data_IF_640464290327
#
_entry.id   IF_640464290327
#
_cell.length_a   1.000
_cell.length_b   1.000
_cell.length_c   1.000
_cell.angle_alpha   90.00
_cell.angle_beta   90.00
_cell.angle_gamma   90.00
#
_symmetry.space_group_name_H-M   'P 1'
#
loop_
_entity.id
_entity.type
_entity.pdbx_description
1 polymer ?
#
# COMPACT_ATOMS: atom_id res chain seq x y z
N UNK A 1 65.22 -39.91 0.83
CA UNK A 1 63.85 -38.96 0.59
C UNK A 1 62.99 -38.79 1.53
N UNK A 2 62.74 -37.67 1.94
CA UNK A 2 62.24 -36.64 3.63
C UNK A 2 60.78 -36.55 2.92
N UNK A 3 59.96 -37.13 3.53
CA UNK A 3 58.72 -37.55 3.81
C UNK A 3 58.37 -36.24 4.05
N UNK A 4 57.56 -35.05 3.47
CA UNK A 4 57.24 -33.95 4.82
C UNK A 4 55.59 -34.45 4.59
N UNK A 5 55.00 -34.47 5.72
CA UNK A 5 53.49 -34.73 6.10
C UNK A 5 52.03 -33.74 5.20
N UNK A 6 51.86 -33.89 3.81
CA UNK A 6 51.40 -32.90 3.81
C UNK A 6 49.78 -32.60 4.51
N UNK A 7 49.64 -33.15 5.46
CA UNK A 7 48.46 -33.50 6.21
C UNK A 7 47.98 -32.29 7.39
N UNK A 8 49.31 -31.05 7.46
CA UNK A 8 48.81 -30.05 8.18
C UNK A 8 48.63 -29.03 7.08
N UNK A 9 48.98 -29.30 5.96
CA UNK A 9 48.38 -27.57 5.04
C UNK A 9 46.91 -28.29 4.51
N UNK A 10 46.61 -29.27 4.42
CA UNK A 10 44.97 -29.45 4.58
C UNK A 10 44.02 -28.86 5.29
N UNK A 11 44.46 -29.08 6.48
CA UNK A 11 43.62 -28.78 7.68
C UNK A 11 43.87 -27.26 8.06
N UNK A 12 44.81 -26.55 7.40
CA UNK A 12 45.03 -24.93 7.79
C UNK A 12 43.98 -24.38 6.65
N UNK A 13 43.49 -25.13 5.44
CA UNK A 13 42.84 -24.05 4.17
C UNK A 13 41.04 -24.76 4.53
N UNK A 14 40.87 -25.41 5.71
CA UNK A 14 39.78 -25.20 5.96
C UNK A 14 39.29 -24.27 6.78
N UNK A 15 40.18 -24.08 7.06
CA UNK A 15 39.45 -22.72 8.55
C UNK A 15 39.40 -21.44 7.94
N UNK A 16 39.88 -20.67 6.75
CA UNK A 16 39.87 -19.76 6.03
C UNK A 16 38.40 -19.62 5.65
N UNK A 17 37.56 -20.27 4.93
CA UNK A 17 36.40 -20.44 4.40
C UNK A 17 35.07 -20.18 5.84
N UNK A 18 35.50 -19.97 6.76
CA UNK A 18 34.89 -19.64 8.19
C UNK A 18 34.94 -17.89 8.45
N UNK A 19 35.54 -17.20 7.54
CA UNK A 19 35.75 -15.75 7.78
C UNK A 19 34.65 -14.83 7.35
N UNK A 20 33.40 -15.12 7.94
CA UNK A 20 32.80 -13.57 8.46
C UNK A 20 31.88 -13.69 7.15
N UNK A 21 30.69 -14.34 6.53
CA UNK A 21 30.13 -13.58 6.26
C UNK A 21 28.97 -12.57 7.46
N UNK A 22 29.16 -11.57 7.54
CA UNK A 22 29.12 -10.71 8.04
C UNK A 22 27.51 -11.04 7.46
N UNK A 23 26.66 -10.91 8.23
CA UNK A 23 25.39 -11.04 8.21
C UNK A 23 25.21 -9.34 7.40
N UNK A 24 24.54 -9.28 5.96
CA UNK A 24 24.16 -8.18 5.60
C UNK A 24 23.45 -7.30 6.64
N UNK A 25 23.77 -5.79 6.41
CA UNK A 25 23.32 -4.75 7.64
C UNK A 25 21.77 -4.87 7.38
N UNK A 26 21.41 -4.82 8.56
CA UNK A 26 19.92 -5.02 8.98
C UNK A 26 19.18 -3.60 8.29
N UNK A 27 17.89 -3.84 7.36
CA UNK A 27 17.72 -2.53 6.81
C UNK A 27 17.08 -1.81 8.03
N UNK A 28 17.66 -0.35 8.22
CA UNK A 28 16.72 0.62 8.91
C UNK A 28 15.12 0.35 8.42
N UNK A 29 14.78 0.60 7.73
CA UNK A 29 13.11 0.70 7.14
C UNK A 29 12.76 -0.38 5.77
N UNK A 30 12.04 -0.80 6.01
CA UNK A 30 11.40 -1.67 4.54
C UNK A 30 10.27 -1.45 4.19
N UNK A 31 10.21 -0.70 3.09
CA UNK A 31 8.88 -0.59 2.04
C UNK A 31 8.57 -1.31 1.54
N UNK A 32 7.28 -1.60 1.93
CA UNK A 32 6.08 -2.47 1.18
C UNK A 32 4.96 -1.51 0.10
N UNK A 33 5.42 -1.87 -0.89
CA UNK A 33 4.64 -1.11 -2.05
C UNK A 33 3.84 -2.18 -2.68
N UNK A 34 2.28 -1.78 -2.70
CA UNK A 34 1.56 -2.47 -3.15
C UNK A 34 0.91 -1.48 -4.30
N UNK A 35 0.67 -1.45 -5.95
CA UNK A 35 0.09 -1.44 -6.89
C UNK A 35 -1.44 -1.65 -7.33
N UNK A 36 -2.52 -1.23 -7.14
CA UNK A 36 -3.89 -1.85 -6.89
C UNK A 36 -4.28 -2.18 -7.96
N UNK A 37 -4.64 -3.41 -8.52
CA UNK A 37 -4.86 -4.03 -10.03
C UNK A 37 -3.34 -3.81 -10.99
N UNK A 38 -2.48 -3.55 -10.46
CA UNK A 38 -1.06 -3.10 -11.31
C UNK A 38 -0.91 -4.24 -11.84
N UNK A 39 -1.09 -4.54 -13.54
CA UNK A 39 -0.93 -5.84 -14.22
C UNK A 39 1.31 -5.90 -14.58
N UNK A 40 1.28 -6.97 -14.56
CA UNK A 40 3.21 -6.85 -14.92
C UNK A 40 3.33 -6.48 -16.37
N UNK A 41 2.67 -6.92 -17.06
CA UNK A 41 3.11 -5.68 -18.35
C UNK A 41 2.88 -4.30 -18.29
N UNK A 42 2.39 -3.56 -17.29
CA UNK A 42 2.91 -2.22 -17.41
C UNK A 42 3.88 -1.63 -17.25
N UNK A 43 4.78 -3.18 -16.85
CA UNK A 43 6.30 -2.39 -16.46
C UNK A 43 6.74 -2.05 -17.06
N UNK A 44 6.50 -2.84 -18.28
CA UNK A 44 6.91 -3.15 -20.18
C UNK A 44 6.25 -2.34 -21.00
N UNK A 45 5.20 -2.53 -20.93
CA UNK A 45 4.51 -1.46 -22.08
C UNK A 45 4.32 0.01 -21.92
N UNK A 46 4.80 0.50 -20.65
CA UNK A 46 4.95 2.04 -20.65
C UNK A 46 5.99 2.31 -20.02
N UNK A 47 7.14 1.75 -20.62
CA UNK A 47 8.60 1.78 -20.13
C UNK A 47 9.08 2.84 -20.63
N UNK A 48 8.71 3.13 -22.14
CA UNK A 48 10.15 4.41 -22.44
C UNK A 48 9.38 5.31 -21.83
N UNK A 49 8.28 5.30 -21.65
CA UNK A 49 7.49 6.45 -20.60
C UNK A 49 7.45 7.18 -19.30
N UNK A 50 8.49 5.66 -18.53
CA UNK A 50 9.12 6.25 -17.54
C UNK A 50 10.10 6.94 -17.18
N UNK A 51 9.98 7.62 -16.13
CA UNK A 51 11.39 8.25 -15.96
C UNK A 51 12.26 7.66 -15.17
N UNK A 52 14.14 8.03 -15.08
CA UNK A 52 14.59 6.80 -14.63
C UNK A 52 14.67 6.01 -13.24
N UNK A 53 14.03 7.56 -12.33
CA UNK A 53 13.87 7.38 -10.32
C UNK A 53 13.28 6.32 -10.17
N UNK A 54 12.34 5.58 -10.62
CA UNK A 54 11.05 4.82 -10.31
C UNK A 54 11.34 3.23 -10.61
N UNK A 55 9.91 2.86 -11.62
CA UNK A 55 10.30 0.98 -12.35
C UNK A 55 11.07 1.23 -12.97
N UNK A 56 11.81 1.84 -13.49
CA UNK A 56 13.19 1.25 -14.46
C UNK A 56 14.69 1.24 -13.26
N UNK A 57 14.30 2.14 -12.30
CA UNK A 57 15.61 2.12 -11.09
C UNK A 57 14.85 0.28 -10.50
N UNK A 58 13.98 0.39 -10.25
CA UNK A 58 13.46 -0.96 -9.37
C UNK A 58 13.96 -2.02 -10.73
N UNK A 59 13.91 -1.81 -11.96
CA UNK A 59 13.80 -2.78 -12.56
C UNK A 59 15.39 -3.13 -12.92
N UNK A 60 16.41 -1.89 -13.09
CA UNK A 60 17.75 -2.03 -13.54
C UNK A 60 18.98 -2.21 -12.10
N UNK A 61 17.90 -2.03 -10.40
CA UNK A 61 18.94 -1.99 -9.80
C UNK A 61 18.47 -3.18 -8.82
N UNK A 62 17.15 -3.35 -8.93
CA UNK A 62 16.60 -4.82 -7.97
C UNK A 62 16.96 -5.99 -8.64
N UNK A 63 15.74 -7.20 -8.21
CA UNK A 63 15.01 -8.10 -8.65
C UNK A 63 13.93 -8.32 -9.30
N UNK A 64 13.57 -8.59 -10.73
CA UNK A 64 12.58 -8.95 -11.04
C UNK A 64 12.16 -10.59 -10.49
N UNK A 65 10.67 -10.76 -10.22
CA UNK A 65 10.37 -11.86 -10.12
C UNK A 65 9.17 -11.81 -11.25
N UNK A 66 9.30 -12.09 -12.45
CA UNK A 66 8.57 -12.05 -13.47
C UNK A 66 7.43 -13.34 -13.98
N UNK A 67 7.93 -14.50 -12.55
CA UNK A 67 6.45 -15.37 -12.90
C UNK A 67 6.17 -15.78 -11.42
N UNK A 68 5.24 -14.72 -10.88
CA UNK A 68 4.93 -14.53 -9.60
C UNK A 68 3.31 -14.60 -9.62
N UNK A 69 2.78 -15.41 -9.61
CA UNK A 69 0.94 -15.77 -9.79
C UNK A 69 0.33 -16.09 -8.42
N UNK A 70 -0.93 -15.31 -8.09
CA UNK A 70 -1.95 -16.00 -7.19
C UNK A 70 -2.05 -17.50 -7.82
N UNK A 71 -1.84 -18.45 -6.35
CA UNK A 71 -2.08 -19.57 -6.16
C UNK A 71 -3.81 -19.24 -5.07
N UNK A 72 -4.37 -18.74 -5.46
CA UNK A 72 -5.77 -18.70 -4.74
C UNK A 72 -7.01 -17.57 -5.23
N UNK A 73 -8.17 -17.97 -5.08
CA UNK A 73 -9.05 -17.45 -5.55
C UNK A 73 -10.06 -17.14 -4.93
N UNK A 74 -11.15 -15.81 -4.71
CA UNK A 74 -10.79 -14.69 -5.60
C UNK A 74 -9.49 -13.67 -5.58
N UNK A 75 -9.12 -12.82 -6.79
CA UNK A 75 -8.01 -12.39 -6.78
C UNK A 75 -8.60 -10.84 -6.92
N UNK A 76 -9.12 -10.74 -5.44
CA UNK A 76 -9.48 -9.45 -4.58
C UNK A 76 -8.65 -8.65 -3.95
N UNK A 77 -8.55 -7.05 -3.97
CA UNK A 77 -7.83 -6.60 -3.07
C UNK A 77 -7.46 -6.36 -1.64
N UNK A 78 -8.54 -7.31 -1.11
CA UNK A 78 -8.69 -7.64 0.20
C UNK A 78 -7.32 -8.93 0.41
N UNK A 79 -7.96 -10.06 0.12
CA UNK A 79 -6.83 -11.35 -0.03
C UNK A 79 -6.17 -11.08 -0.68
N UNK A 80 -5.47 -10.35 -1.45
CA UNK A 80 -4.10 -10.18 -2.05
C UNK A 80 -3.66 -9.04 -0.97
N UNK A 81 -3.75 -8.13 -0.43
CA UNK A 81 -2.74 -7.66 0.40
C UNK A 81 -2.95 -8.81 1.73
N UNK A 82 -3.83 -9.23 2.01
CA UNK A 82 -3.33 -10.20 3.52
C UNK A 82 -2.03 -11.29 2.92
N UNK A 83 -2.50 -11.32 1.97
CA UNK A 83 -1.46 -12.63 1.26
C UNK A 83 -0.08 -12.60 0.97
N UNK A 84 0.07 -11.07 0.61
CA UNK A 84 1.38 -10.44 0.05
C UNK A 84 1.80 -10.38 1.55
N UNK A 85 1.45 -10.13 2.78
CA UNK A 85 2.07 -9.94 4.09
C UNK A 85 1.87 -11.20 4.96
N UNK A 86 0.72 -11.74 5.17
CA UNK A 86 0.73 -13.34 5.80
C UNK A 86 1.96 -14.43 5.24
N UNK A 87 2.05 -14.33 3.91
CA UNK A 87 3.17 -15.39 3.40
C UNK A 87 1.83 -16.47 3.39
N UNK A 88 0.73 -16.42 3.50
CA UNK A 88 0.16 -17.46 3.24
C UNK A 88 -1.43 -17.48 2.72
N UNK A 89 -2.02 -18.27 2.43
CA UNK A 89 -3.46 -17.99 1.32
C UNK A 89 -4.52 -17.66 1.71
N UNK A 90 -5.85 -17.32 1.34
CA UNK A 90 -7.00 -16.68 1.74
C UNK A 90 -7.76 -18.07 2.76
N UNK A 91 -7.54 -19.19 2.33
CA UNK A 91 -7.22 -20.59 3.31
C UNK A 91 -7.00 -20.61 4.55
N UNK A 92 -5.57 -19.98 4.73
CA UNK A 92 -5.50 -19.80 6.06
C UNK A 92 -5.08 -18.66 6.87
N UNK A 93 -4.89 -17.41 5.99
CA UNK A 93 -5.04 -16.03 6.73
C UNK A 93 -6.53 -15.71 6.84
N UNK A 94 -8.03 -16.13 6.33
CA UNK A 94 -9.19 -16.13 6.82
C UNK A 94 -9.76 -14.40 5.97
N UNK A 95 -8.51 -14.21 4.88
CA UNK A 95 -9.00 -13.17 4.22
C UNK A 95 -9.50 -13.88 3.28
N UNK A 96 -10.89 -14.28 2.85
CA UNK A 96 -12.00 -14.53 1.97
C UNK A 96 -12.40 -13.77 0.70
N UNK A 97 -12.55 -12.56 0.63
CA UNK A 97 -13.37 -11.61 0.00
C UNK A 97 -12.89 -9.89 0.58
N UNK A 98 -13.41 -9.39 -0.37
CA UNK A 98 -13.37 -7.57 0.48
C UNK A 98 -14.56 -7.80 1.45
N UNK A 99 -15.54 -8.33 0.85
CA UNK A 99 -16.94 -8.74 1.93
C UNK A 99 -17.30 -9.95 1.04
N UNK A 100 -18.06 -10.94 2.37
CA UNK A 100 -18.72 -12.09 2.66
C UNK A 100 -20.10 -11.89 3.16
N UNK A 101 -21.11 -13.13 3.17
CA UNK A 101 -22.16 -13.28 4.04
C UNK A 101 -21.47 -14.17 5.63
N UNK A 102 -21.22 -13.32 6.61
CA UNK A 102 -21.08 -13.75 7.39
C UNK A 102 -22.55 -14.26 8.16
N UNK A 103 -22.82 -15.71 8.80
CA UNK A 103 -23.90 -16.62 9.06
C UNK A 103 -23.75 -15.73 10.19
N UNK A 104 -23.06 -15.32 11.97
CA UNK A 104 -23.15 -15.03 12.75
C UNK A 104 -24.35 -13.10 12.92
N UNK A 105 -23.48 -12.74 11.34
CA UNK A 105 -23.92 -11.30 11.04
C UNK A 105 -25.79 -11.09 10.84
N UNK A 106 -25.85 -12.21 9.98
CA UNK A 106 -26.95 -12.13 9.24
C UNK A 106 -27.16 -11.28 7.99
N UNK A 107 -25.24 -11.27 7.68
CA UNK A 107 -25.39 -9.98 6.80
C UNK A 107 -24.12 -10.18 5.74
N UNK A 108 -24.24 -9.35 4.61
CA UNK A 108 -22.58 -9.28 4.24
C UNK A 108 -22.13 -8.27 4.90
N UNK A 109 -20.66 -8.97 5.36
CA UNK A 109 -19.58 -8.52 6.32
C UNK A 109 -18.28 -7.25 5.39
N UNK A 110 -18.25 -6.61 5.38
CA UNK A 110 -17.03 -5.75 4.86
C UNK A 110 -16.07 -6.68 5.26
N UNK A 111 -14.61 -6.66 4.63
CA UNK A 111 -13.76 -7.47 5.51
C UNK A 111 -12.85 -6.59 6.71
N UNK A 112 -13.07 -5.56 6.56
CA UNK A 112 -12.29 -4.95 8.04
C UNK A 112 -13.48 -4.20 9.05
N UNK A 113 -14.78 -4.15 8.75
CA UNK A 113 -15.73 -3.71 9.48
C UNK A 113 -15.62 -4.16 10.93
N UNK A 114 -15.24 -3.36 12.19
CA UNK A 114 -15.54 -3.80 13.33
C UNK A 114 -16.12 -2.47 14.19
N UNK A 115 -17.39 -2.65 14.41
CA UNK A 115 -18.55 -1.69 15.59
C UNK A 115 -17.70 -1.01 16.69
N UNK A 116 -16.60 -2.03 17.33
CA UNK A 116 -15.82 -1.97 19.12
C UNK A 116 -15.19 -0.23 18.72
N UNK A 117 -15.04 -0.01 17.37
CA UNK A 117 -13.72 0.86 17.17
C UNK A 117 -14.80 2.02 16.51
N UNK A 118 -14.34 3.08 17.03
CA UNK A 118 -14.88 4.64 16.38
C UNK A 118 -13.75 5.16 15.28
N UNK A 119 -14.38 6.02 14.47
CA UNK A 119 -13.70 7.06 13.90
C UNK A 119 -12.41 7.79 14.42
N UNK A 120 -11.23 8.04 13.91
CA UNK A 120 -10.37 9.25 14.27
C UNK A 120 -10.12 10.56 13.47
N UNK A 121 -10.49 11.20 13.15
CA UNK A 121 -9.84 12.46 12.80
C UNK A 121 -10.73 12.87 11.57
N UNK A 122 -12.29 12.15 11.11
CA UNK A 122 -13.00 12.67 9.84
C UNK A 122 -14.40 12.07 10.63
N UNK A 123 -15.34 11.94 9.30
CA UNK A 123 -16.81 11.45 9.59
C UNK A 123 -17.07 10.26 10.51
N UNK A 124 -17.73 10.23 11.67
CA UNK A 124 -18.91 9.63 12.74
C UNK A 124 -18.95 8.70 12.27
N UNK A 125 -18.20 7.13 12.07
CA UNK A 125 -19.67 6.42 11.86
C UNK A 125 -19.13 5.23 11.16
N UNK A 126 -19.30 4.76 10.08
CA UNK A 126 -19.14 3.34 9.32
C UNK A 126 -17.40 3.25 8.46
N UNK A 127 -16.85 4.72 8.38
CA UNK A 127 -15.55 4.91 7.61
C UNK A 127 -14.57 4.85 8.66
N UNK A 128 -15.13 4.97 10.06
CA UNK A 128 -13.86 4.62 10.77
C UNK A 128 -13.83 3.23 11.78
N UNK A 129 -14.74 2.72 11.17
CA UNK A 129 -15.47 1.31 12.02
C UNK A 129 -14.32 0.27 11.80
N UNK A 130 -13.35 0.10 11.93
CA UNK A 130 -12.15 -0.65 10.98
C UNK A 130 -11.21 -0.99 12.30
N UNK A 131 -11.00 -2.45 11.93
CA UNK A 131 -9.78 -3.38 12.17
C UNK A 131 -9.21 -4.25 11.72
N UNK A 132 -7.90 -4.83 12.19
CA UNK A 132 -7.59 -6.48 11.24
C UNK A 132 -8.32 -7.62 12.07
N UNK A 133 -9.17 -7.46 12.32
CA UNK A 133 -9.55 -8.53 13.58
C UNK A 133 -10.20 -9.53 13.09
N UNK A 134 -10.68 -9.98 11.74
CA UNK A 134 -10.84 -10.93 10.90
C UNK A 134 -9.58 -11.75 10.46
N UNK A 135 -8.70 -11.12 10.68
CA UNK A 135 -7.21 -11.09 9.81
C UNK A 135 -6.69 -13.10 11.12
N UNK A 136 -6.68 -14.12 10.62
CA UNK A 136 -6.35 -15.01 11.23
C UNK A 136 -4.72 -15.25 11.64
N UNK A 137 -3.63 -14.87 10.67
CA UNK A 137 -2.43 -15.38 10.63
C UNK A 137 -1.62 -13.93 10.82
N UNK A 138 -0.43 -14.07 11.59
CA UNK A 138 -0.22 -12.97 11.67
C UNK A 138 0.75 -12.23 10.43
N UNK A 139 1.18 -10.99 10.14
CA UNK A 139 2.39 -10.76 9.65
C UNK A 139 3.70 -10.79 9.32
N UNK A 140 4.55 -10.09 8.39
CA UNK A 140 5.63 -9.70 8.45
C UNK A 140 5.84 -9.15 9.79
N UNK A 141 4.99 -7.70 9.45
CA UNK A 141 5.38 -6.35 10.17
C UNK A 141 5.11 -7.00 11.71
N UNK A 142 4.09 -7.58 12.16
CA UNK A 142 3.58 -8.63 13.24
C UNK A 142 4.97 -9.05 13.63
N UNK A 143 5.32 -9.79 13.11
CA UNK A 143 6.46 -10.58 13.24
C UNK A 143 7.65 -9.47 13.36
N UNK A 144 7.79 -9.21 12.88
CA UNK A 144 9.07 -7.27 13.42
C UNK A 144 9.09 -7.20 14.20
N UNK A 145 8.21 -6.47 14.64
CA UNK A 145 7.27 -6.08 16.30
C UNK A 145 7.31 -6.96 17.28
N UNK A 146 7.35 -7.88 16.91
CA UNK A 146 7.24 -9.36 17.95
C UNK A 146 8.88 -9.17 18.58
N UNK A 147 9.54 -9.45 17.07
CA UNK A 147 11.31 -9.80 17.65
C UNK A 147 12.01 -8.85 17.92
N UNK A 148 11.21 -7.48 17.32
CA UNK A 148 12.05 -6.51 17.96
C UNK A 148 11.29 -5.76 19.62
N UNK A 149 10.62 -6.25 20.19
CA UNK A 149 9.90 -6.44 21.72
C UNK A 149 9.40 -4.56 21.46
N UNK A 150 7.95 -4.91 20.54
CA UNK A 150 7.64 -3.60 19.87
C UNK A 150 8.17 -1.98 19.95
N UNK A 151 9.75 -2.61 19.45
CA UNK A 151 10.33 -0.66 19.27
C UNK A 151 10.49 -0.32 18.29
N UNK A 152 10.23 -1.95 16.85
CA UNK A 152 9.97 -1.52 15.54
C UNK A 152 8.55 -0.72 15.62
N UNK A 153 8.95 0.03 14.68
CA UNK A 153 7.52 0.93 13.69
C UNK A 153 6.69 0.62 12.83
N UNK A 154 5.86 0.70 12.49
CA UNK A 154 4.82 -0.17 11.57
C UNK A 154 3.68 0.95 11.36
N UNK A 155 3.52 1.43 10.08
CA UNK A 155 2.44 2.28 9.63
C UNK A 155 1.87 1.84 7.97
N UNK A 156 0.79 1.54 8.29
CA UNK A 156 0.38 1.66 6.96
C UNK A 156 -0.61 2.30 6.70
N UNK A 157 -0.26 2.90 4.75
CA UNK A 157 -1.56 3.79 4.33
C UNK A 157 -1.79 3.75 3.26
N UNK A 158 -3.02 3.53 2.90
CA UNK A 158 -3.29 3.79 1.61
C UNK A 158 -4.80 4.38 1.39
N UNK A 159 -5.52 5.24 0.39
CA UNK A 159 -6.48 5.82 0.61
C UNK A 159 -7.94 4.64 0.86
N UNK A 160 -7.40 3.55 0.88
CA UNK A 160 -8.86 2.31 0.84
C UNK A 160 -8.54 1.43 2.73
N UNK A 161 -9.20 1.70 3.47
CA UNK A 161 -8.93 0.80 4.34
C UNK A 161 -8.51 -0.24 4.38
N UNK A 162 -9.18 -1.34 3.70
CA UNK A 162 -8.45 -2.91 3.88
C UNK A 162 -6.96 -2.86 3.47
N UNK A 163 -6.35 -1.99 2.18
CA UNK A 163 -4.97 -1.96 1.92
C UNK A 163 -3.89 -1.48 2.48
N UNK A 164 -4.59 -0.42 3.57
CA UNK A 164 -3.93 -0.08 5.02
C UNK A 164 -3.65 -0.69 6.01
N UNK A 165 -4.98 -1.62 6.37
CA UNK A 165 -5.12 -2.35 7.07
C UNK A 165 -4.55 -3.75 7.33
N UNK A 166 -4.55 -4.31 6.26
CA UNK A 166 -4.28 -5.96 6.08
C UNK A 166 -2.86 -6.50 5.89
N UNK A 167 -1.85 -5.03 5.17
CA UNK A 167 -0.42 -4.99 5.11
C UNK A 167 -0.03 -4.90 6.76
N UNK A 168 -0.26 -3.96 7.25
CA UNK A 168 0.47 -3.76 8.57
C UNK A 168 0.08 -4.24 9.95
N UNK A 169 -1.13 -5.30 9.72
CA UNK A 169 -1.16 -6.47 10.54
C UNK A 169 -1.95 -5.97 11.99
N UNK A 170 -1.70 -6.72 12.78
CA UNK A 170 -2.96 -6.64 14.14
C UNK A 170 -1.97 -5.19 14.98
N UNK A 171 -0.79 -5.59 15.32
CA UNK A 171 0.03 -4.48 16.23
C UNK A 171 0.53 -3.46 15.63
N UNK A 172 0.20 -2.58 14.50
CA UNK A 172 0.83 -1.33 13.86
C UNK A 172 1.29 -0.28 15.01
N UNK A 173 1.54 0.73 14.52
CA UNK A 173 1.71 1.93 15.61
C UNK A 173 0.77 2.35 15.04
N UNK A 174 0.33 2.54 13.43
CA UNK A 174 -0.63 3.44 12.59
C UNK A 174 -1.41 2.90 11.59
N UNK A 175 -2.65 3.00 11.48
CA UNK A 175 -3.17 3.10 9.90
C UNK A 175 -3.63 3.76 9.74
N UNK A 176 -3.27 4.35 8.53
CA UNK A 176 -4.42 5.77 7.63
C UNK A 176 -5.26 5.36 6.56
N UNK A 177 -6.12 6.09 6.62
CA UNK A 177 -6.72 5.63 5.23
C UNK A 177 -7.73 7.16 4.97
N UNK A 178 -8.09 7.19 3.86
CA UNK A 178 -8.40 8.51 3.33
C UNK A 178 -10.69 8.39 3.65
N UNK A 179 -10.59 9.27 4.19
CA UNK A 179 -12.41 9.39 4.16
C UNK A 179 -13.06 10.60 3.01
N UNK A 180 -13.57 10.24 2.32
CA UNK A 180 -14.42 10.66 1.41
C UNK A 180 -15.43 12.26 1.32
N UNK A 181 -15.56 11.98 2.18
CA UNK A 181 -16.40 13.14 3.28
C UNK A 181 -15.65 14.49 3.61
N UNK A 182 -14.79 14.23 4.22
CA UNK A 182 -14.18 15.26 4.79
C UNK A 182 -12.81 15.54 3.96
N UNK A 183 -11.99 14.92 2.86
CA UNK A 183 -11.06 14.49 2.55
C UNK A 183 -9.87 14.52 3.11
N UNK A 184 -9.82 13.86 4.75
CA UNK A 184 -8.60 13.87 5.11
C UNK A 184 -8.29 12.80 5.52
N UNK A 185 -7.32 12.52 5.97
CA UNK A 185 -6.97 11.08 6.68
C UNK A 185 -6.75 10.91 7.54
N UNK A 186 -7.50 9.98 8.38
CA UNK A 186 -7.95 9.23 9.41
C UNK A 186 -7.79 8.17 10.10
N UNK A 187 -8.10 7.93 11.28
CA UNK A 187 -7.51 6.24 11.39
C UNK A 187 -8.83 5.66 12.34
N UNK A 188 -8.70 4.49 12.93
CA UNK A 188 -9.73 4.34 14.21
C UNK A 188 -9.07 3.70 15.61
N UNK A 189 -9.66 4.13 16.41
CA UNK A 189 -9.72 3.80 17.70
C UNK A 189 -8.97 2.64 17.82
N UNK A 190 -8.79 1.54 17.28
CA UNK A 190 -8.45 0.20 17.16
C UNK A 190 -6.64 0.31 17.53
N UNK A 191 -5.97 1.65 16.57
CA UNK A 191 -4.70 1.69 17.13
C UNK A 191 -4.13 2.83 17.86
N UNK A 192 -3.02 2.03 18.76
CA UNK A 192 -2.27 2.46 20.03
C UNK A 192 -2.34 4.16 19.97
N UNK A 193 -1.72 4.83 18.97
CA UNK A 193 -1.53 5.91 18.97
C UNK A 193 -3.02 7.18 18.41
N UNK A 194 -3.75 6.57 18.62
CA UNK A 194 -5.22 7.07 17.89
C UNK A 194 -5.97 7.48 18.98
N UNK A 195 -5.78 7.85 20.25
CA UNK A 195 -6.80 8.64 20.72
C UNK A 195 -7.23 10.10 20.59
N UNK A 196 -6.26 10.40 19.96
CA UNK A 196 -7.04 11.37 18.74
C UNK A 196 -5.88 11.12 17.33
N UNK A 197 -5.68 11.96 16.42
CA UNK A 197 -5.50 11.86 15.56
C UNK A 197 -3.53 12.60 15.75
N UNK A 198 -2.39 12.31 15.87
CA UNK A 198 -1.05 13.05 15.85
C UNK A 198 -1.28 14.31 15.15
N UNK A 199 -0.33 15.65 15.49
CA UNK A 199 -0.38 16.85 15.25
C UNK A 199 0.09 16.48 13.50
N UNK A 200 1.08 15.88 13.24
CA UNK A 200 1.64 15.90 12.01
C UNK A 200 0.51 15.90 11.09
N UNK A 201 -0.93 14.66 11.40
CA UNK A 201 -1.51 14.69 10.21
C UNK A 201 -2.54 15.45 10.25
N UNK A 202 -3.28 15.91 11.43
CA UNK A 202 -3.91 17.26 11.78
C UNK A 202 -3.22 18.09 10.73
N UNK A 203 -2.10 18.97 10.77
CA UNK A 203 -1.39 19.53 10.10
C UNK A 203 -1.28 19.65 8.34
N UNK A 204 -1.42 18.20 8.21
CA UNK A 204 -1.41 17.51 6.64
C UNK A 204 -2.36 17.56 6.15
N UNK A 205 -3.99 17.35 6.48
CA UNK A 205 -5.17 17.56 6.70
C UNK A 205 -5.38 19.01 6.65
N UNK A 206 -5.16 19.61 7.44
CA UNK A 206 -5.29 21.17 7.11
C UNK A 206 -4.12 22.30 5.89
N UNK A 207 -3.59 21.61 5.06
CA UNK A 207 -2.94 21.73 3.71
C UNK A 207 -4.35 21.76 3.19
N UNK A 208 -5.38 20.79 2.87
CA UNK A 208 -6.32 20.34 2.17
C UNK A 208 -5.66 20.53 0.49
N UNK A 209 -4.85 19.54 0.44
CA UNK A 209 -4.19 19.25 -0.44
C UNK A 209 -5.23 18.66 -1.60
N UNK A 210 -6.17 17.90 -1.21
CA UNK A 210 -7.20 17.49 -2.26
C UNK A 210 -8.07 18.81 -2.75
N UNK A 211 -8.64 19.69 -1.78
CA UNK A 211 -9.27 20.75 -2.59
C UNK A 211 -8.28 21.10 -4.00
N UNK A 212 -6.59 21.49 -3.80
CA UNK A 212 -5.74 21.76 -4.71
C UNK A 212 -5.55 20.74 -5.89
N UNK A 213 -5.71 19.55 -5.51
CA UNK A 213 -6.35 18.72 -6.77
C UNK A 213 -7.27 18.90 -7.83
N UNK A 214 -8.34 18.76 -6.84
CA UNK A 214 -9.62 18.79 -7.60
C UNK A 214 -9.83 19.93 -8.28
N UNK A 215 -8.80 21.15 -7.94
CA UNK A 215 -9.40 22.85 -8.03
C UNK A 215 -9.13 22.91 -9.96
N UNK A 216 -8.50 21.85 -10.44
CA UNK A 216 -8.06 21.89 -11.81
C UNK A 216 -8.32 20.84 -12.62
N UNK A 217 -8.38 20.86 -14.24
CA UNK A 217 -8.81 19.90 -14.84
C UNK A 217 -7.61 18.50 -14.79
N UNK A 218 -8.20 17.48 -15.35
CA UNK A 218 -7.09 16.66 -15.27
C UNK A 218 -7.51 16.51 -16.97
N UNK A 219 -6.07 16.64 -17.28
CA UNK A 219 -6.00 16.60 -18.87
C UNK A 219 -4.50 15.47 -19.29
N UNK A 220 -4.75 14.95 -20.24
CA UNK A 220 -3.40 14.59 -20.99
C UNK A 220 -2.13 14.82 -20.73
N UNK A 221 -0.67 15.02 -20.43
CA UNK A 221 0.66 15.51 -20.90
C UNK A 221 0.79 15.92 -22.21
N UNK A 222 0.81 17.54 -22.62
CA UNK A 222 1.03 17.03 -24.13
C UNK A 222 2.44 17.47 -24.17
N UNK A 223 3.63 16.90 -23.35
CA UNK A 223 4.86 16.31 -23.79
C UNK A 223 4.86 15.06 -24.16
N UNK A 224 3.51 13.91 -23.56
CA UNK A 224 3.80 12.76 -23.93
C UNK A 224 3.02 11.89 -24.82
N UNK A 225 3.63 11.16 -25.40
CA UNK A 225 2.45 10.54 -26.58
C UNK A 225 2.26 9.15 -26.24
N UNK A 226 0.72 8.91 -26.32
CA UNK A 226 0.08 7.54 -25.44
C UNK A 226 0.07 6.59 -26.71
N UNK A 227 1.15 5.91 -27.10
CA UNK A 227 0.75 4.92 -28.50
C UNK A 227 0.29 3.81 -27.40
N UNK A 228 0.63 3.51 -26.45
CA UNK A 228 0.05 2.40 -25.93
C UNK A 228 -0.99 2.15 -25.52
N UNK A 229 -1.62 3.09 -25.37
CA UNK A 229 -2.83 3.44 -25.07
C UNK A 229 -4.08 3.18 -26.73
N UNK A 230 -5.42 2.87 -26.36
CA UNK A 230 -5.80 2.64 -27.77
C UNK A 230 -6.78 4.14 -27.98
N UNK A 231 -6.54 4.62 -29.52
CA UNK A 231 -7.73 5.61 -29.92
C UNK A 231 -9.19 5.43 -29.55
N UNK A 232 -9.32 7.08 -29.13
CA UNK A 232 -11.51 7.19 -29.16
C UNK A 232 -11.38 5.95 -27.91
N UNK A 233 -10.71 5.89 -27.28
CA UNK A 233 -11.20 5.48 -25.59
C UNK A 233 -12.42 5.78 -25.41
N UNK A 234 -12.84 7.44 -25.04
CA UNK A 234 -13.95 7.57 -24.62
C UNK A 234 -14.98 6.94 -25.14
N UNK A 235 -15.11 6.41 -26.07
CA UNK A 235 -16.13 6.02 -26.79
C UNK A 235 -15.89 4.46 -26.34
N UNK A 236 -15.22 4.18 -25.41
CA UNK A 236 -15.49 2.38 -25.15
C UNK A 236 -15.89 3.16 -23.29
N UNK A 237 -15.78 4.22 -23.35
CA UNK A 237 -15.84 4.60 -21.57
C UNK A 237 -17.43 4.84 -21.41
N UNK A 238 -18.59 3.78 -21.78
CA UNK A 238 -19.70 4.08 -21.24
C UNK A 238 -20.06 2.56 -20.68
N UNK A 239 -18.85 2.02 -19.83
CA UNK A 239 -19.00 1.34 -19.02
C UNK A 239 -19.97 0.78 -17.91
N UNK A 240 -19.99 -0.26 -17.84
CA UNK A 240 -21.45 -0.70 -16.37
C UNK A 240 -20.90 -0.48 -15.55
N UNK A 241 -19.60 0.00 -14.79
CA UNK A 241 -18.93 0.40 -13.65
C UNK A 241 -18.96 1.65 -13.09
N UNK A 242 -19.08 1.94 -11.85
CA UNK A 242 -19.33 3.50 -11.44
C UNK A 242 -17.99 4.04 -11.71
N UNK A 243 -18.15 5.19 -12.73
CA UNK A 243 -16.98 6.17 -12.67
C UNK A 243 -17.13 7.13 -13.02
N UNK A 244 -16.39 8.66 -12.18
CA UNK A 244 -17.02 9.58 -12.16
C UNK A 244 -16.48 10.47 -13.55
N UNK A 245 -16.12 9.43 -14.47
CA UNK A 245 -15.72 10.05 -15.62
C UNK A 245 -16.67 9.39 -16.72
N UNK A 246 -17.80 8.51 -16.64
CA UNK A 246 -18.47 7.83 -17.32
C UNK A 246 -19.15 8.28 -18.39
N UNK A 247 -19.50 8.43 -19.96
CA UNK A 247 -19.20 8.94 -20.98
C UNK A 247 -18.93 10.33 -20.88
N UNK A 248 -17.55 10.47 -20.51
CA UNK A 248 -17.34 11.79 -20.97
C UNK A 248 -15.63 11.36 -21.45
N UNK A 249 -14.79 12.89 -21.92
CA UNK A 249 -13.68 12.48 -23.01
C UNK A 249 -12.37 13.58 -22.03
N UNK A 250 -11.30 13.18 -21.98
CA UNK A 250 -10.54 14.28 -21.89
C UNK A 250 -10.53 15.56 -22.33
N UNK A 251 -10.10 16.45 -21.81
CA UNK A 251 -9.94 16.66 -20.15
C UNK A 251 -11.25 16.68 -19.22
N UNK A 252 -10.51 15.92 -18.57
CA UNK A 252 -11.97 15.62 -17.18
C UNK A 252 -12.11 17.21 -16.36
N UNK A 253 -13.11 17.84 -16.62
CA UNK A 253 -13.63 18.89 -15.54
C UNK A 253 -13.58 18.66 -13.51
N UNK A 254 -12.38 18.45 -13.18
CA UNK A 254 -12.55 17.87 -11.81
C UNK A 254 -13.26 18.68 -10.79
N UNK A 255 -13.21 20.36 -10.72
CA UNK A 255 -14.27 20.64 -10.32
C UNK A 255 -15.24 20.86 -10.75
N UNK A 256 -16.36 20.28 -11.39
CA UNK A 256 -17.44 20.21 -11.64
C UNK A 256 -17.80 18.71 -11.26
N UNK A 257 -16.56 17.70 -11.56
CA UNK A 257 -17.05 16.39 -10.63
C UNK A 257 -16.60 16.22 -9.52
N UNK A 258 -16.43 16.89 -8.81
CA UNK A 258 -16.17 17.03 -7.62
C UNK A 258 -17.94 17.81 -6.49
N UNK A 259 -18.44 18.56 -7.19
CA UNK A 259 -19.51 19.00 -7.13
C UNK A 259 -20.38 17.75 -6.97
N UNK A 260 -20.60 16.89 -7.59
CA UNK A 260 -21.48 15.65 -7.44
C UNK A 260 -21.02 14.45 -6.71
N UNK A 261 -19.49 14.42 -6.63
CA UNK A 261 -18.60 13.22 -6.28
C UNK A 261 -18.20 13.52 -4.93
N UNK A 262 -17.90 14.33 -4.63
CA UNK A 262 -17.11 15.46 -3.47
C UNK A 262 -15.27 14.84 -3.67
N UNK A 263 -15.08 14.65 -2.73
CA UNK A 263 -13.47 13.85 -2.56
C UNK A 263 -13.18 12.87 -3.21
N UNK A 264 -14.58 11.76 -3.10
CA UNK A 264 -14.24 10.62 -3.78
C UNK A 264 -13.81 10.45 -5.08
N UNK A 265 -14.05 12.00 -5.68
CA UNK A 265 -13.34 11.92 -7.11
C UNK A 265 -11.68 11.32 -7.38
N UNK A 266 -11.05 11.84 -5.93
CA UNK A 266 -9.83 12.00 -6.09
C UNK A 266 -9.31 10.39 -6.43
N UNK A 267 -10.02 9.75 -6.04
CA UNK A 267 -9.13 8.52 -5.72
C UNK A 267 -9.43 7.69 -7.57
N UNK A 268 -9.99 8.49 -8.34
CA UNK A 268 -10.26 8.19 -9.66
C UNK A 268 -8.96 9.35 -9.96
N UNK A 269 -8.26 9.56 -9.32
CA UNK A 269 -7.97 10.38 -10.55
C UNK A 269 -5.93 9.79 -9.90
N UNK A 270 -4.49 10.30 -11.25
CA UNK A 270 -3.27 10.09 -10.54
C UNK A 270 -3.11 10.91 -9.17
N UNK A 271 -4.03 12.30 -8.88
CA UNK A 271 -3.68 12.97 -7.82
C UNK A 271 -3.84 11.70 -6.50
N UNK A 272 -4.49 10.81 -6.61
CA UNK A 272 -5.15 10.03 -5.16
C UNK A 272 -3.72 9.33 -4.93
N UNK A 273 -2.59 9.03 -6.33
CA UNK A 273 -1.25 8.54 -5.43
C UNK A 273 -0.55 9.19 -5.00
N UNK A 274 -0.80 10.56 -5.77
CA UNK A 274 0.21 11.81 -5.42
C UNK A 274 -0.22 12.29 -3.78
N UNK A 275 -1.16 12.33 -3.44
CA UNK A 275 -1.79 12.38 -1.94
C UNK A 275 -0.95 11.19 -1.24
N UNK A 276 -1.05 10.25 -1.62
CA UNK A 276 -0.65 8.85 -0.51
C UNK A 276 0.65 8.93 -0.57
N UNK A 277 1.10 9.12 -1.69
CA UNK A 277 3.19 9.07 -1.64
C UNK A 277 3.41 10.28 -0.58
N UNK A 278 2.81 11.69 -1.00
CA UNK A 278 3.34 12.73 -0.03
C UNK A 278 2.56 12.60 1.18
N UNK A 279 1.80 11.98 1.97
CA UNK A 279 1.42 11.49 3.15
C UNK A 279 2.24 10.48 4.00
N UNK A 280 2.98 9.47 2.89
CA UNK A 280 3.99 8.59 3.32
C UNK A 280 5.26 9.53 4.05
N UNK A 281 5.71 10.36 2.57
CA UNK A 281 7.20 10.78 3.22
C UNK A 281 6.39 11.77 4.03
N UNK A 282 5.78 12.48 4.89
CA UNK A 282 5.32 12.90 6.01
C UNK A 282 5.33 12.09 6.96
N UNK A 283 4.86 10.84 6.36
CA UNK A 283 4.59 10.00 7.79
C UNK A 283 6.43 9.28 8.48
N UNK A 284 6.92 9.07 6.93
CA UNK A 284 8.34 8.63 7.61
C UNK A 284 9.24 9.97 8.79
N UNK A 285 9.11 11.12 7.94
CA UNK A 285 9.76 12.35 8.63
C UNK A 285 9.16 12.37 9.78
N UNK A 286 7.73 12.60 10.05
CA UNK A 286 7.50 12.91 11.47
C UNK A 286 7.22 11.55 12.26
N UNK A 287 7.13 10.47 12.34
CA UNK A 287 7.36 9.43 12.74
C UNK A 287 8.79 8.91 12.94
N UNK A 288 9.67 9.21 12.30
CA UNK A 288 11.12 8.95 12.77
C UNK A 288 11.48 7.89 12.17
N UNK A 289 10.61 7.20 10.69
CA UNK A 289 10.83 5.95 10.74
C UNK A 289 12.38 5.67 9.67
N UNK A 290 13.15 4.17 10.45
CA UNK A 290 14.26 4.48 10.55
C UNK A 290 15.43 5.07 10.57
N UNK A 291 15.35 6.08 11.45
CA UNK A 291 16.08 6.70 12.09
C UNK A 291 17.08 6.16 13.18
N UNK A 292 17.12 5.00 13.54
CA UNK A 292 17.76 4.46 14.47
C UNK A 292 17.78 3.25 14.13
N UNK A 293 18.17 2.51 15.21
CA UNK A 293 19.30 0.49 14.59
C UNK A 293 18.00 -0.12 14.56
N UNK A 294 16.87 -0.01 14.88
CA UNK A 294 15.67 -1.02 14.98
C UNK A 294 15.17 -0.51 13.36
N UNK A 295 14.86 -1.86 12.75
CA UNK A 295 14.25 -1.74 11.79
C UNK A 295 12.57 -1.17 11.72
N UNK A 296 12.25 -0.61 10.67
CA UNK A 296 10.65 -0.21 11.02
C UNK A 296 10.24 -0.93 9.69
N UNK A 297 8.96 -0.98 9.16
CA UNK A 297 8.31 -1.11 8.00
C UNK A 297 7.13 -0.29 7.74
N UNK A 298 7.20 0.37 6.55
CA UNK A 298 5.96 1.27 5.85
C UNK A 298 5.33 0.66 5.20
N UNK A 299 4.15 0.08 5.21
CA UNK A 299 3.25 -0.38 3.93
C UNK A 299 2.68 1.05 3.43
N UNK A 300 3.06 1.02 2.09
CA UNK A 300 2.56 1.84 1.08
C UNK A 300 1.30 1.34 -0.14
N UNK A 301 0.07 1.85 -0.25
CA UNK A 301 -0.74 1.00 -1.02
C UNK A 301 -1.47 1.96 -2.09
N UNK A 302 -0.57 1.94 -3.46
CA UNK A 302 -1.09 2.85 -4.44
C UNK A 302 -2.71 2.68 -4.85
N UNK A 303 -3.81 3.21 -4.65
CA UNK A 303 -4.48 2.37 -4.75
C UNK A 303 -6.10 3.11 -6.36
N UNK A 304 -4.81 4.41 -6.37
CA UNK A 304 -5.85 5.00 -7.92
C UNK A 304 -5.53 3.98 -9.25
N UNK A 305 -4.78 3.72 -9.53
CA UNK A 305 -5.03 2.66 -10.57
C UNK A 305 -6.25 1.59 -10.80
N UNK A 306 -6.26 0.97 -9.78
CA UNK A 306 -7.69 -0.30 -9.75
C UNK A 306 -9.08 0.58 -9.65
N UNK A 307 -9.38 2.24 -9.09
CA UNK A 307 -10.02 3.11 -9.44
C UNK A 307 -9.85 3.30 -11.02
N UNK A 308 -9.46 3.88 -11.72
CA UNK A 308 -9.07 4.09 -12.97
C UNK A 308 -9.53 2.56 -14.07
N UNK A 309 -9.43 1.82 -13.53
CA UNK A 309 -9.74 0.42 -14.30
C UNK A 309 -10.93 -0.30 -14.68
#
# INVERSE_FOLDING_TARGET
MKRFPLTGLLLALTQVAALSQTPPSQPKLVIGIVVDQMRYDYLYRYRDSYGEGGFKRLLAQGFSCENTHYNYVPTYTAPGHAAIYTGTTPAVNGIIANEWWDPEWQAHRYVTTDKRYTTVGGTPGRVGQHSPAVLLSSTITDELRLAHNFRSKVVGICLKDRASILPAGHIPNACYWFDDETGNWITSTYYPDSTGLPQWVQDFNARKLPDAFLSKNWAADSTMTYEQSFDNWDAYNDGKYFSPFNGKAMPYNLPELKKKGGYSVIRFTPFGNTLTLDFAVDAINKMQLGADDVPDFLCISFSSPDYCA
#
